data_IF_087811173921
#
_entry.id   IF_087811173921
#
_cell.length_a   1.000
_cell.length_b   1.000
_cell.length_c   1.000
_cell.angle_alpha   90.00
_cell.angle_beta   90.00
_cell.angle_gamma   90.00
#
_symmetry.space_group_name_H-M   'P 1'
#
loop_
_entity.id
_entity.type
_entity.pdbx_description
1 polymer ?
#
# COMPACT_ATOMS: atom_id res chain seq x y z
N UNK A 1 -24.76 5.53 -26.90
CA UNK A 1 -23.63 6.70 -26.55
C UNK A 1 -23.43 5.87 -24.75
N UNK A 2 -22.37 5.26 -24.75
CA UNK A 2 -21.45 4.68 -23.48
C UNK A 2 -20.77 5.83 -22.93
N UNK A 3 -21.08 6.79 -22.18
CA UNK A 3 -20.07 7.78 -21.16
C UNK A 3 -18.66 6.76 -21.09
N UNK A 4 -18.24 7.14 -21.49
CA UNK A 4 -16.61 6.77 -21.79
C UNK A 4 -16.09 7.41 -20.25
N UNK A 5 -16.28 7.61 -19.32
CA UNK A 5 -16.06 8.87 -17.99
C UNK A 5 -14.51 7.98 -17.71
N UNK A 6 -13.35 8.40 -18.80
CA UNK A 6 -12.15 7.71 -18.48
C UNK A 6 -12.12 8.61 -17.14
N UNK A 7 -11.56 7.98 -16.02
CA UNK A 7 -10.92 8.42 -14.81
C UNK A 7 -10.01 9.36 -15.42
N UNK A 8 -9.65 10.39 -14.51
CA UNK A 8 -8.59 11.15 -14.92
C UNK A 8 -7.00 9.97 -14.26
N UNK A 9 -5.84 10.77 -14.88
CA UNK A 9 -4.37 9.76 -14.49
C UNK A 9 -3.93 9.88 -13.42
N UNK A 10 -4.49 11.12 -12.86
CA UNK A 10 -4.11 11.50 -11.26
C UNK A 10 -4.83 10.85 -10.05
N UNK A 11 -5.95 10.24 -10.66
CA UNK A 11 -7.34 9.83 -9.53
C UNK A 11 -7.05 8.04 -9.80
N UNK A 12 -6.48 7.68 -11.08
CA UNK A 12 -6.49 6.37 -10.74
C UNK A 12 -4.62 6.09 -9.99
N UNK A 13 -3.36 6.99 -10.14
CA UNK A 13 -2.83 7.25 -9.86
C UNK A 13 -3.04 6.97 -7.93
N UNK A 14 -3.31 7.88 -7.75
CA UNK A 14 -3.90 7.99 -6.23
C UNK A 14 -4.56 6.42 -5.70
N UNK A 15 -5.58 6.03 -6.65
CA UNK A 15 -6.38 4.57 -6.44
C UNK A 15 -5.21 3.40 -6.08
N UNK A 16 -4.62 3.57 -7.22
CA UNK A 16 -3.56 2.03 -7.84
C UNK A 16 -2.35 2.34 -6.51
N UNK A 17 -1.85 3.27 -6.01
CA UNK A 17 -1.07 3.85 -5.40
C UNK A 17 -1.45 2.99 -3.63
N UNK A 18 -3.10 3.45 -3.64
CA UNK A 18 -3.21 3.22 -2.24
C UNK A 18 -3.22 1.57 -2.02
N UNK A 19 -4.02 0.78 -2.96
CA UNK A 19 -4.46 -0.33 -3.13
C UNK A 19 -2.83 -1.15 -3.08
N UNK A 20 -1.45 -0.85 -3.84
CA UNK A 20 -0.46 -1.08 -3.85
C UNK A 20 -0.16 -1.21 -2.42
N UNK A 21 -0.22 0.04 -1.65
CA UNK A 21 0.34 0.29 -0.18
C UNK A 21 -0.12 -0.94 0.45
N UNK A 22 -1.52 -0.90 1.08
CA UNK A 22 -2.43 -1.52 1.62
C UNK A 22 -2.05 -3.21 1.25
N UNK A 23 -2.03 -3.42 0.40
CA UNK A 23 -1.27 -5.28 -0.23
C UNK A 23 0.16 -5.16 0.38
N UNK A 24 1.11 -4.17 0.73
CA UNK A 24 2.20 -4.70 1.17
C UNK A 24 2.47 -5.27 2.44
N UNK A 25 1.49 -5.05 3.63
CA UNK A 25 1.92 -5.51 4.36
C UNK A 25 1.21 -7.37 4.62
N UNK A 26 1.06 -7.84 3.86
CA UNK A 26 0.63 -8.85 3.62
C UNK A 26 1.49 -9.74 2.86
N UNK A 27 2.99 -9.37 2.76
CA UNK A 27 4.13 -9.87 2.20
C UNK A 27 4.56 -10.16 0.63
N UNK A 28 3.34 -8.99 0.24
CA UNK A 28 3.32 -9.57 -1.36
C UNK A 28 4.45 -9.61 -2.14
N UNK A 29 5.47 -10.19 -3.00
CA UNK A 29 6.38 -10.32 -3.43
C UNK A 29 6.84 -9.60 -4.77
N UNK A 30 7.63 -9.39 -5.31
CA UNK A 30 7.41 -8.83 -6.92
C UNK A 30 7.28 -9.79 -7.94
N UNK A 31 6.73 -10.68 -7.58
CA UNK A 31 5.75 -11.82 -8.76
C UNK A 31 4.50 -10.74 -8.75
N UNK A 32 4.01 -11.04 -7.35
CA UNK A 32 2.61 -10.73 -7.05
C UNK A 32 2.54 -9.13 -7.60
N UNK A 33 3.44 -8.18 -7.38
CA UNK A 33 3.10 -7.05 -7.78
C UNK A 33 3.17 -6.85 -9.31
N UNK A 34 3.75 -7.72 -10.06
CA UNK A 34 4.04 -8.32 -11.96
C UNK A 34 1.89 -8.35 -12.27
N UNK A 35 1.45 -9.54 -11.18
CA UNK A 35 0.74 -10.00 -11.57
C UNK A 35 -0.55 -9.09 -11.38
N UNK A 36 -0.59 -8.42 -10.57
CA UNK A 36 -1.20 -6.91 -10.22
C UNK A 36 -1.46 -6.27 -11.18
N UNK A 37 0.02 -5.95 -11.78
CA UNK A 37 -0.07 -4.61 -13.34
C UNK A 37 -0.54 -5.69 -14.33
N UNK A 38 -0.34 -7.05 -14.59
CA UNK A 38 -1.20 -7.93 -15.40
C UNK A 38 -2.88 -7.54 -14.91
N UNK A 39 -3.59 -8.21 -14.41
CA UNK A 39 -4.67 -7.98 -14.08
C UNK A 39 -5.17 -6.29 -14.00
N UNK A 40 -4.47 -5.38 -13.47
CA UNK A 40 -5.42 -3.77 -13.28
C UNK A 40 -4.82 -3.75 -15.13
N UNK A 41 -4.40 -3.94 -15.65
CA UNK A 41 -4.14 -2.93 -17.05
C UNK A 41 -4.94 -4.17 -18.00
N UNK A 42 -5.31 -5.59 -18.09
CA UNK A 42 -6.21 -6.03 -18.84
C UNK A 42 -5.46 -6.44 -20.42
N UNK A 43 -3.89 -6.46 -20.16
CA UNK A 43 -3.06 -6.33 -21.35
C UNK A 43 -2.12 -7.22 -20.87
N UNK A 44 -1.01 -7.40 -22.15
CA UNK A 44 -0.42 -8.55 -21.20
C UNK A 44 1.00 -7.97 -20.69
N UNK A 45 1.65 -7.94 -19.91
CA UNK A 45 2.56 -7.65 -18.77
C UNK A 45 3.78 -6.60 -19.66
N UNK A 46 4.51 -7.43 -20.73
CA UNK A 46 5.43 -6.91 -21.34
C UNK A 46 5.07 -4.92 -22.13
N UNK A 47 4.23 -5.00 -22.32
CA UNK A 47 3.64 -3.93 -23.06
C UNK A 47 3.10 -2.93 -22.26
N UNK A 48 2.46 -3.55 -21.76
CA UNK A 48 2.27 -2.86 -19.68
C UNK A 48 3.29 -2.02 -19.65
N UNK A 49 4.43 -3.02 -19.12
CA UNK A 49 5.57 -2.22 -18.38
C UNK A 49 6.55 -1.25 -19.67
N UNK A 50 6.19 -1.76 -20.59
CA UNK A 50 7.07 -0.65 -21.67
C UNK A 50 6.03 0.28 -22.03
N UNK A 51 4.74 0.23 -22.40
CA UNK A 51 4.33 1.61 -22.88
C UNK A 51 3.87 2.42 -21.33
N UNK A 52 3.47 2.10 -20.15
CA UNK A 52 3.12 2.83 -19.25
C UNK A 52 3.76 2.55 -18.00
N UNK A 53 5.50 2.49 -18.75
CA UNK A 53 6.23 2.43 -17.48
C UNK A 53 6.50 3.68 -16.48
N UNK A 54 6.28 4.66 -16.91
CA UNK A 54 6.40 6.36 -15.92
C UNK A 54 5.25 5.95 -15.18
N UNK A 55 4.62 5.68 -15.65
CA UNK A 55 2.77 5.33 -14.34
C UNK A 55 3.07 4.34 -13.38
N UNK A 56 3.62 2.89 -13.46
CA UNK A 56 3.98 2.42 -12.74
C UNK A 56 5.04 2.48 -11.54
N UNK A 57 5.83 3.27 -12.02
CA UNK A 57 7.40 3.62 -11.05
C UNK A 57 6.83 4.85 -10.31
N UNK A 58 5.86 5.51 -10.86
CA UNK A 58 4.92 7.21 -10.15
C UNK A 58 3.91 5.60 -9.10
N UNK A 59 3.58 4.96 -9.44
CA UNK A 59 2.44 4.24 -8.20
C UNK A 59 3.71 3.64 -7.25
N UNK A 60 4.65 3.02 -7.75
CA UNK A 60 5.47 2.32 -7.09
C UNK A 60 6.38 3.62 -6.00
N UNK A 61 6.45 4.60 -6.50
CA UNK A 61 7.39 5.65 -5.55
C UNK A 61 6.74 5.73 -4.57
N UNK A 62 5.34 6.29 -4.90
CA UNK A 62 4.45 6.71 -3.96
C UNK A 62 3.65 5.61 -2.82
N UNK A 63 3.65 4.46 -3.45
CA UNK A 63 3.40 3.49 -2.52
C UNK A 63 4.56 3.04 -1.08
N UNK A 64 5.95 3.15 -1.52
CA UNK A 64 7.21 3.11 -1.36
C UNK A 64 6.92 4.41 -0.12
N UNK A 65 6.68 5.78 -0.24
CA UNK A 65 6.48 7.02 0.57
C UNK A 65 5.44 6.53 1.29
N UNK A 66 4.38 6.32 1.20
CA UNK A 66 3.29 5.64 2.57
C UNK A 66 3.48 4.73 3.10
N UNK A 67 4.39 3.39 2.88
CA UNK A 67 4.83 2.75 3.63
C UNK A 67 5.83 3.06 4.38
N UNK A 68 6.68 4.24 4.42
CA UNK A 68 7.94 4.70 4.86
C UNK A 68 7.53 5.73 5.85
N UNK A 69 6.42 6.11 5.69
CA UNK A 69 5.97 7.45 6.03
C UNK A 69 5.01 6.81 7.65
N UNK A 70 4.28 5.92 7.43
CA UNK A 70 3.39 4.41 8.22
C UNK A 70 4.56 3.73 9.38
N UNK A 71 5.08 3.60 8.79
CA UNK A 71 7.00 2.66 9.42
C UNK A 71 7.26 4.16 10.75
N UNK A 72 7.36 5.23 10.34
CA UNK A 72 7.67 6.40 10.70
C UNK A 72 6.68 6.89 11.90
N UNK A 73 5.44 6.61 11.70
CA UNK A 73 4.31 7.11 12.55
C UNK A 73 3.89 5.80 13.46
N UNK A 74 4.25 4.69 13.41
CA UNK A 74 4.66 3.06 13.96
C UNK A 74 6.21 3.02 15.51
N UNK A 75 6.54 4.13 15.53
CA UNK A 75 7.37 3.13 16.41
C UNK A 75 7.59 2.41 17.52
N UNK A 76 5.79 2.22 17.98
CA UNK A 76 5.63 1.26 19.19
C UNK A 76 4.35 0.43 19.13
N UNK A 77 4.76 -0.57 17.49
CA UNK A 77 4.05 -1.87 17.94
C UNK A 77 5.23 -2.51 19.02
N UNK A 78 5.74 -2.34 19.66
CA UNK A 78 6.63 -2.59 20.93
C UNK A 78 6.52 -2.66 22.03
N UNK A 79 5.94 -2.56 23.01
CA UNK A 79 6.12 -2.60 24.06
C UNK A 79 4.56 -2.61 25.12
N UNK A 80 4.46 -3.83 25.53
CA UNK A 80 3.74 -4.40 26.87
C UNK A 80 1.88 -3.52 27.02
N UNK A 81 1.47 -4.55 27.77
CA UNK A 81 0.22 -4.26 28.01
C UNK A 81 0.55 -3.01 29.16
N UNK A 82 -1.04 -2.25 29.75
CA UNK A 82 -1.01 -1.61 30.71
C UNK A 82 -0.91 -1.92 32.29
N UNK A 83 0.32 -1.97 32.66
CA UNK A 83 0.25 -2.79 33.73
C UNK A 83 0.64 -1.66 34.78
N UNK A 84 -1.19 -0.78 35.13
CA UNK A 84 -0.90 -0.29 36.18
C UNK A 84 -2.26 -0.56 36.87
N UNK A 85 -2.37 -1.89 37.21
CA UNK A 85 -2.81 -2.63 38.89
C UNK A 85 -1.86 -3.17 39.64
N UNK A 86 -1.20 -1.98 40.30
CA UNK A 86 -0.96 -2.32 41.21
C UNK A 86 -1.78 -2.30 42.51
N UNK A 87 -2.55 -3.49 42.76
CA UNK A 87 -3.15 -3.77 43.98
C UNK A 87 -2.29 -3.04 45.19
N UNK A 88 -2.86 -2.12 45.85
CA UNK A 88 -2.66 -1.22 46.96
C UNK A 88 -3.19 -2.28 48.23
N UNK A 89 -2.72 -3.19 47.85
CA UNK A 89 -2.80 -4.38 49.41
C UNK A 89 -2.58 -3.82 50.54
N UNK A 90 -3.77 -4.16 50.95
CA UNK A 90 -3.75 -3.88 52.69
C UNK A 90 -2.36 -4.40 53.45
N UNK A 91 -2.55 -3.82 54.44
CA UNK A 91 -2.06 -4.13 55.97
C UNK A 91 -0.56 -3.66 56.57
N UNK A 92 -0.79 -3.32 57.91
CA UNK A 92 -1.81 -3.81 59.05
C UNK A 92 -1.49 -2.00 59.49
#
# INVERSE_FOLDING_TARGET
RTPQSKTPSRWKMRDVSGLHYSSRSLGLTQRDRLRFIRLYSQTNLRETLDRDRPFWERVERRANRLYAAERRRSPDSGLAPPRALHSAGTQP
#
